data_IF_693506070012
#
_entry.id   IF_693506070012
#
_cell.length_a   1.000
_cell.length_b   1.000
_cell.length_c   1.000
_cell.angle_alpha   90.00
_cell.angle_beta   90.00
_cell.angle_gamma   90.00
#
_symmetry.space_group_name_H-M   'P 1'
#
loop_
_entity.id
_entity.type
_entity.pdbx_description
1 polymer ?
#
# COMPACT_ATOMS: atom_id res chain seq x y z
N UNK A 1 -30.27 29.61 -0.72
CA UNK A 1 -28.94 29.51 0.40
C UNK A 1 -28.88 28.09 1.02
N UNK A 2 -28.90 26.96 0.32
CA UNK A 2 -28.53 25.71 1.26
C UNK A 2 -27.07 25.18 1.42
N UNK A 3 -27.18 25.18 2.79
CA UNK A 3 -25.64 24.47 3.33
C UNK A 3 -25.59 22.94 2.61
N UNK A 4 -24.79 23.07 2.19
CA UNK A 4 -24.39 21.62 1.81
C UNK A 4 -23.41 21.15 2.98
N UNK A 5 -24.18 19.86 3.66
CA UNK A 5 -24.00 19.34 4.64
C UNK A 5 -22.69 18.08 4.26
N UNK A 6 -21.23 18.55 4.49
CA UNK A 6 -20.46 17.61 3.61
C UNK A 6 -20.39 16.64 4.76
N UNK A 7 -20.37 15.47 4.74
CA UNK A 7 -20.14 14.42 5.96
C UNK A 7 -18.71 14.44 5.69
N UNK A 8 -18.05 14.55 6.97
CA UNK A 8 -16.71 14.60 7.62
C UNK A 8 -16.12 12.95 7.16
N UNK A 9 -16.06 12.50 6.40
CA UNK A 9 -14.94 10.99 6.14
C UNK A 9 -14.38 10.90 7.25
N UNK A 10 -14.32 11.62 8.17
CA UNK A 10 -13.11 11.26 9.69
C UNK A 10 -13.24 10.32 10.95
N UNK A 11 -12.79 9.15 10.87
CA UNK A 11 -12.79 8.67 12.12
C UNK A 11 -13.61 7.38 11.78
N UNK A 12 -13.05 6.30 11.42
CA UNK A 12 -13.90 5.12 11.61
C UNK A 12 -13.63 4.71 13.29
N UNK A 13 -14.70 4.49 13.94
CA UNK A 13 -15.07 4.35 15.60
C UNK A 13 -13.94 3.33 16.01
N UNK A 14 -13.02 2.97 15.78
CA UNK A 14 -12.21 1.93 16.10
C UNK A 14 -10.34 2.54 16.25
N UNK A 15 -10.34 3.56 16.21
CA UNK A 15 -9.38 4.83 16.48
C UNK A 15 -7.69 4.43 15.87
N UNK A 16 -8.68 3.49 14.10
CA UNK A 16 -7.83 3.40 13.63
C UNK A 16 -7.07 4.29 12.10
N UNK A 17 -6.17 4.92 12.11
CA UNK A 17 -5.52 5.82 11.27
C UNK A 17 -5.81 5.60 9.60
N UNK A 18 -6.39 6.47 8.93
CA UNK A 18 -7.08 6.08 7.15
C UNK A 18 -5.63 6.04 6.55
N UNK A 19 -5.32 5.68 6.12
CA UNK A 19 -4.62 5.93 4.55
C UNK A 19 -5.37 6.14 3.40
N UNK A 20 -5.04 7.46 2.98
CA UNK A 20 -5.39 8.02 1.53
C UNK A 20 -4.72 8.10 0.53
N UNK A 21 -5.03 7.83 -0.92
CA UNK A 21 -4.06 8.37 -1.72
C UNK A 21 -3.69 9.73 -1.37
N UNK A 22 -2.94 10.28 -1.76
CA UNK A 22 -2.40 11.73 -1.60
C UNK A 22 -3.06 12.05 -2.90
N UNK A 23 -3.00 11.65 -4.10
CA UNK A 23 -3.60 12.75 -5.33
C UNK A 23 -4.77 12.79 -4.80
N UNK A 24 -5.66 12.26 -4.82
CA UNK A 24 -7.24 11.91 -5.16
C UNK A 24 -7.81 11.54 -3.63
N UNK A 25 -7.52 11.50 -2.68
CA UNK A 25 -7.93 11.69 -1.23
C UNK A 25 -8.65 10.16 -0.88
N UNK A 26 -8.78 9.17 -2.43
CA UNK A 26 -9.48 7.99 -2.10
C UNK A 26 -8.97 7.32 -0.59
N UNK A 27 -9.63 6.35 0.16
CA UNK A 27 -9.36 5.61 0.67
C UNK A 27 -8.00 4.58 0.44
N UNK A 28 -6.93 4.16 0.88
CA UNK A 28 -6.29 2.81 0.04
C UNK A 28 -6.11 1.70 1.48
N UNK A 29 -6.49 1.94 2.37
CA UNK A 29 -6.20 0.98 3.56
C UNK A 29 -6.39 1.76 5.29
N UNK A 30 -6.17 1.22 6.51
CA UNK A 30 -6.49 1.36 7.65
C UNK A 30 -5.10 1.15 8.13
N UNK A 31 -4.73 1.38 9.38
CA UNK A 31 -3.56 1.38 10.43
C UNK A 31 -3.84 -0.31 10.70
N UNK A 32 -5.08 -0.81 11.33
CA UNK A 32 -5.03 -2.28 11.65
C UNK A 32 -4.85 -2.87 10.38
N UNK A 33 -4.27 -2.37 8.74
CA UNK A 33 -3.73 -3.60 8.16
C UNK A 33 -2.22 -3.43 8.09
N UNK A 34 -1.51 -2.85 8.82
CA UNK A 34 0.02 -2.48 8.88
C UNK A 34 0.23 -3.90 9.02
N UNK A 35 1.72 -4.47 8.13
CA UNK A 35 1.99 -5.60 8.44
C UNK A 35 3.58 -5.76 8.88
N UNK A 36 3.52 -6.40 9.88
CA UNK A 36 5.38 -6.70 9.50
C UNK A 36 6.25 -7.75 8.91
N UNK A 37 6.92 -7.37 8.22
CA UNK A 37 7.99 -8.22 7.34
C UNK A 37 9.04 -8.53 8.13
N UNK A 38 9.69 -8.91 8.81
CA UNK A 38 10.63 -9.12 9.45
C UNK A 38 11.21 -8.53 10.46
N UNK A 39 10.05 -8.05 11.60
CA UNK A 39 9.40 -7.65 12.50
C UNK A 39 9.70 -6.28 12.55
N UNK A 40 9.20 -5.74 11.51
CA UNK A 40 8.69 -4.36 10.69
C UNK A 40 7.84 -4.10 9.52
N UNK A 41 7.07 -3.15 9.75
CA UNK A 41 6.08 -2.13 9.29
C UNK A 41 6.26 -1.31 8.08
N UNK A 42 7.76 -0.55 8.23
CA UNK A 42 8.10 0.46 7.55
C UNK A 42 9.53 0.17 7.31
N UNK A 43 9.88 -0.07 5.58
CA UNK A 43 10.86 -0.78 4.88
C UNK A 43 11.37 0.67 3.81
N UNK A 44 13.03 1.33 4.13
CA UNK A 44 13.32 1.88 3.31
C UNK A 44 14.44 1.44 2.28
N UNK A 45 14.41 1.41 0.96
CA UNK A 45 14.95 0.73 -0.05
C UNK A 45 15.41 1.44 -1.65
N UNK A 46 16.31 1.50 -2.04
CA UNK A 46 16.48 1.85 -3.48
C UNK A 46 15.88 0.80 -4.68
N UNK A 47 15.57 1.56 -5.19
CA UNK A 47 15.60 0.91 -6.31
C UNK A 47 16.42 0.81 -7.48
N UNK A 48 17.07 0.17 -8.37
CA UNK A 48 17.92 -0.24 -9.21
C UNK A 48 18.04 1.07 -10.19
N UNK A 49 17.32 2.06 -10.26
CA UNK A 49 17.42 3.43 -10.78
C UNK A 49 18.20 4.58 -9.96
N UNK A 50 18.42 3.72 -8.50
CA UNK A 50 19.19 5.02 -7.54
C UNK A 50 18.08 5.36 -6.78
N UNK A 51 16.72 5.15 -7.14
CA UNK A 51 15.43 6.13 -6.20
C UNK A 51 15.36 5.79 -4.86
N UNK A 52 15.36 6.50 -3.86
CA UNK A 52 15.08 6.02 -2.71
C UNK A 52 13.40 5.86 -2.34
N UNK A 53 13.20 4.52 -1.79
CA UNK A 53 11.81 3.85 -1.86
C UNK A 53 11.21 3.82 -0.35
N UNK A 54 10.47 4.61 0.43
CA UNK A 54 10.23 4.76 2.00
C UNK A 54 8.33 4.16 1.82
N UNK A 55 8.29 2.89 2.12
CA UNK A 55 7.20 2.05 2.16
C UNK A 55 6.78 1.12 3.37
N UNK A 56 5.23 1.72 3.55
CA UNK A 56 4.34 0.60 4.38
C UNK A 56 4.37 -0.45 3.59
N UNK A 57 4.16 -1.32 5.13
CA UNK A 57 3.79 -2.88 4.62
C UNK A 57 2.25 -3.13 5.00
N UNK A 58 1.56 -3.44 4.16
CA UNK A 58 0.24 -3.84 4.41
C UNK A 58 -0.03 -5.33 4.27
N UNK A 59 -1.50 -5.80 5.10
CA UNK A 59 -1.76 -7.45 4.34
C UNK A 59 -2.81 -7.06 3.57
N UNK A 60 -3.47 -5.96 3.62
CA UNK A 60 -4.95 -5.51 2.72
C UNK A 60 -4.88 -4.06 2.39
N UNK A 61 -5.26 -3.61 0.95
CA UNK A 61 -5.38 -2.20 0.50
C UNK A 61 -6.17 -2.29 -0.19
N UNK A 62 -7.70 -2.63 0.32
CA UNK A 62 -8.92 -2.28 -0.83
C UNK A 62 -9.12 -1.48 -1.66
N UNK A 63 -8.01 -0.24 -1.75
CA UNK A 63 -8.31 1.20 -2.45
C UNK A 63 -7.07 0.73 -3.77
N UNK A 64 -6.36 0.00 -3.73
CA UNK A 64 -5.14 -0.36 -4.21
C UNK A 64 -5.72 -1.74 -5.38
N UNK A 65 -5.05 -1.68 -6.43
CA UNK A 65 -5.23 -2.86 -7.40
C UNK A 65 -3.97 -3.00 -8.46
N UNK A 66 -3.39 -4.17 -8.57
CA UNK A 66 -2.52 -4.56 -9.65
C UNK A 66 -2.78 -5.30 -10.54
N UNK A 67 -1.89 -4.67 -12.02
CA UNK A 67 -2.33 -5.46 -13.03
C UNK A 67 -1.23 -6.43 -13.58
N UNK A 68 -1.24 -7.01 -14.72
CA UNK A 68 0.12 -7.54 -15.34
C UNK A 68 0.50 -8.85 -14.87
N UNK A 69 1.60 -9.41 -15.27
CA UNK A 69 2.49 -10.43 -14.70
C UNK A 69 3.64 -10.00 -13.79
N UNK A 70 3.36 -10.57 -12.56
CA UNK A 70 4.65 -10.25 -11.33
C UNK A 70 5.71 -11.18 -12.10
N UNK A 71 6.91 -10.34 -11.66
CA UNK A 71 8.21 -10.69 -11.34
C UNK A 71 9.02 -10.55 -10.37
N UNK A 72 9.51 -11.69 -10.21
CA UNK A 72 10.95 -11.49 -8.81
C UNK A 72 11.94 -10.62 -8.91
N UNK A 73 12.39 -10.20 -10.33
CA UNK A 73 13.83 -8.79 -10.56
C UNK A 73 13.58 -8.03 -9.81
N UNK A 74 14.68 -8.12 -9.24
CA UNK A 74 15.07 -6.67 -8.01
C UNK A 74 14.24 -6.56 -6.97
N UNK A 75 13.31 -7.89 -6.63
CA UNK A 75 12.54 -8.19 -5.36
C UNK A 75 12.81 -7.43 -4.19
N UNK A 76 12.39 -7.09 -3.44
CA UNK A 76 13.28 -6.43 -1.87
C UNK A 76 12.95 -7.62 -0.84
N UNK A 77 11.93 -8.37 -1.26
CA UNK A 77 11.31 -8.97 0.07
C UNK A 77 11.71 -10.53 -0.81
N UNK A 78 12.66 -11.11 -0.64
CA UNK A 78 12.86 -12.25 -1.05
C UNK A 78 12.09 -13.58 -0.90
N UNK A 79 11.94 -14.41 -1.70
CA UNK A 79 11.03 -15.52 -1.89
C UNK A 79 9.36 -14.66 -2.39
N UNK A 80 9.48 -13.39 -2.76
CA UNK A 80 8.60 -13.01 -3.43
C UNK A 80 8.19 -11.87 -4.80
N UNK A 81 7.28 -12.54 -5.80
CA UNK A 81 7.60 -11.72 -6.92
C UNK A 81 6.41 -10.58 -6.51
N UNK A 82 6.43 -9.28 -7.82
CA UNK A 82 6.23 -7.79 -7.38
C UNK A 82 5.24 -7.83 -9.04
N UNK A 83 4.26 -7.20 -8.68
CA UNK A 83 3.93 -6.10 -9.48
C UNK A 83 3.50 -4.95 -9.13
N UNK A 84 3.56 -3.32 -10.28
CA UNK A 84 2.57 -2.39 -9.88
C UNK A 84 1.32 -2.25 -9.23
N UNK A 85 1.63 -1.33 -8.08
CA UNK A 85 0.00 -1.33 -7.24
C UNK A 85 -0.54 -0.13 -7.95
N UNK A 86 -1.48 0.31 -7.91
CA UNK A 86 -2.01 1.56 -8.31
C UNK A 86 -3.31 1.71 -7.37
N UNK A 87 -3.58 3.08 -7.12
CA UNK A 87 -4.98 3.63 -7.05
C UNK A 87 -6.23 3.36 -7.59
N UNK A 88 -6.83 2.56 -7.23
CA UNK A 88 -8.42 2.12 -7.63
C UNK A 88 -9.20 3.22 -8.01
N UNK A 89 -9.30 4.76 -7.80
CA UNK A 89 -9.71 5.69 -8.03
C UNK A 89 -9.31 6.74 -9.41
N UNK A 90 -7.84 6.41 -9.25
CA UNK A 90 -6.95 7.32 -10.39
C UNK A 90 -5.94 7.23 -10.48
N UNK A 91 -5.60 5.94 -10.42
CA UNK A 91 -4.69 5.01 -11.40
C UNK A 91 -3.21 5.61 -10.79
N UNK A 92 -3.15 6.28 -9.52
CA UNK A 92 -1.87 6.53 -9.31
C UNK A 92 -1.22 5.46 -8.40
N UNK A 93 0.02 5.87 -9.02
CA UNK A 93 0.80 4.39 -8.83
C UNK A 93 1.07 4.92 -7.49
N UNK A 94 1.09 3.85 -6.46
CA UNK A 94 1.12 3.57 -5.13
C UNK A 94 2.31 2.91 -4.31
N UNK A 95 2.74 1.94 -5.33
CA UNK A 95 3.50 0.76 -4.71
C UNK A 95 3.66 -0.23 -5.32
N UNK A 96 3.91 -1.58 -5.06
CA UNK A 96 3.71 -2.73 -5.11
C UNK A 96 2.75 -3.70 -4.57
N UNK A 97 2.51 -4.98 -5.17
CA UNK A 97 1.48 -5.93 -4.40
C UNK A 97 3.14 -7.01 -4.97
N UNK A 98 2.81 -7.54 -3.69
CA UNK A 98 3.71 -8.73 -3.81
C UNK A 98 3.12 -10.13 -3.31
N UNK A 99 3.16 -11.05 -4.00
CA UNK A 99 2.64 -12.42 -3.92
C UNK A 99 3.92 -13.48 -3.57
N UNK A 100 3.85 -14.97 -2.69
CA UNK A 100 4.36 -15.54 -2.54
C UNK A 100 4.97 -16.22 -4.28
N UNK A 101 6.62 -16.60 -4.06
CA UNK A 101 6.81 -17.85 -5.10
C UNK A 101 6.33 -19.39 -4.78
N UNK A 102 6.36 -19.51 -3.35
CA UNK A 102 5.95 -20.58 -2.63
C UNK A 102 4.77 -21.25 -1.58
N UNK A 103 3.81 -21.79 -1.61
CA UNK A 103 2.86 -22.00 -1.04
C UNK A 103 3.06 -21.87 0.58
N UNK A 104 4.67 -22.39 0.84
CA UNK A 104 4.63 -22.41 2.18
C UNK A 104 4.83 -20.97 2.59
N UNK A 105 5.47 -20.31 2.06
CA UNK A 105 6.01 -18.43 2.45
C UNK A 105 4.51 -17.64 3.36
N UNK A 106 4.73 -17.54 4.24
CA UNK A 106 3.62 -16.65 4.65
C UNK A 106 4.47 -15.00 5.02
N UNK A 107 3.35 -13.98 4.79
CA UNK A 107 1.99 -13.99 3.75
C UNK A 107 2.06 -14.82 2.27
N UNK A 108 0.96 -14.66 2.61
CA UNK A 108 0.61 -15.64 1.04
C UNK A 108 0.92 -14.50 0.02
N UNK A 109 0.65 -12.84 0.31
CA UNK A 109 0.43 -11.66 -0.59
C UNK A 109 0.81 -10.55 0.60
N UNK A 110 0.65 -9.62 0.14
CA UNK A 110 0.58 -8.22 0.97
C UNK A 110 1.43 -6.69 -0.23
N UNK A 111 0.94 -6.05 0.81
CA UNK A 111 1.18 -4.84 -0.12
C UNK A 111 2.28 -4.01 0.08
N UNK A 112 3.38 -3.22 -0.17
CA UNK A 112 4.14 -2.33 -0.21
C UNK A 112 3.90 -0.89 -0.46
N UNK A 113 3.17 -0.30 -0.18
CA UNK A 113 2.93 1.54 -0.06
C UNK A 113 3.49 2.40 -0.24
N UNK A 114 4.26 3.31 -1.27
CA UNK A 114 5.28 3.94 -0.97
C UNK A 114 4.31 5.40 0.44
N UNK A 115 5.16 5.87 1.22
CA UNK A 115 4.36 6.75 2.11
C UNK A 115 4.48 7.93 1.33
N UNK A 116 5.12 8.40 0.36
CA UNK A 116 5.26 9.94 -0.10
C UNK A 116 3.70 10.06 -1.18
N UNK A 117 3.19 8.86 -1.14
CA UNK A 117 1.85 8.77 -1.93
C UNK A 117 0.55 8.69 -1.03
N UNK A 118 0.93 8.73 0.41
CA UNK A 118 -0.01 8.57 1.20
C UNK A 118 -0.40 9.64 2.44
N UNK A 119 -1.41 10.13 2.22
CA UNK A 119 -1.91 11.45 3.18
C UNK A 119 -2.58 10.26 4.46
N UNK A 120 -2.11 10.29 5.56
CA UNK A 120 -2.40 10.04 7.00
C UNK A 120 -3.42 11.24 7.90
N UNK A 121 -4.99 10.56 7.93
CA UNK A 121 -6.26 11.13 8.67
C UNK A 121 -6.31 10.07 10.10
#
# INVERSE_FOLDING_TARGET
MTGLYTPTDGISGNGAKAYRCLTCHSAVTYSDRLLDIGGINRHVFTNPSGIRCDLHTFYSCPGATCHGGATEAYTWFAGYRWRLAFCTRCGEHLGWHYEAVSDISRPEEFWGILTVHLAVH
#
